data_IF_835698061620
#
_entry.id   IF_835698061620
#
_cell.length_a   1.000
_cell.length_b   1.000
_cell.length_c   1.000
_cell.angle_alpha   90.00
_cell.angle_beta   90.00
_cell.angle_gamma   90.00
#
_symmetry.space_group_name_H-M   'P 1'
#
loop_
_entity.id
_entity.type
_entity.pdbx_description
1 polymer ?
#
# COMPACT_ATOMS: atom_id res chain seq x y z
N UNK A 1 -51.46 -24.20 -53.36
CA UNK A 1 -51.49 -22.96 -52.48
C UNK A 1 -51.34 -23.89 -50.96
N UNK A 2 -49.77 -23.57 -50.89
CA UNK A 2 -49.98 -23.83 -49.12
C UNK A 2 -50.24 -22.81 -48.26
N UNK A 3 -51.03 -23.12 -47.10
CA UNK A 3 -51.58 -22.64 -46.35
C UNK A 3 -50.00 -22.37 -45.33
N UNK A 4 -49.85 -21.27 -45.06
CA UNK A 4 -48.92 -20.42 -43.83
C UNK A 4 -49.05 -21.06 -42.80
N UNK A 5 -48.62 -21.63 -41.83
CA UNK A 5 -48.66 -21.52 -40.58
C UNK A 5 -48.97 -20.10 -39.63
N UNK A 6 -49.87 -19.98 -38.78
CA UNK A 6 -50.81 -18.76 -38.38
C UNK A 6 -49.47 -19.13 -37.04
N UNK A 7 -48.97 -17.96 -36.88
CA UNK A 7 -48.09 -17.69 -35.67
C UNK A 7 -49.02 -17.68 -34.79
N UNK A 8 -48.96 -18.74 -33.48
CA UNK A 8 -49.41 -18.32 -32.47
C UNK A 8 -48.91 -17.36 -31.46
N UNK A 9 -49.50 -16.45 -31.41
CA UNK A 9 -49.38 -15.49 -30.39
C UNK A 9 -48.99 -15.65 -28.88
N UNK A 10 -47.57 -15.51 -28.60
CA UNK A 10 -47.47 -15.70 -27.40
C UNK A 10 -48.08 -14.77 -26.43
N UNK A 11 -49.07 -14.96 -25.51
CA UNK A 11 -49.73 -14.72 -24.42
C UNK A 11 -48.37 -13.96 -23.62
N UNK A 12 -47.81 -12.79 -23.41
CA UNK A 12 -46.85 -11.71 -22.52
C UNK A 12 -47.67 -12.78 -21.14
N UNK A 13 -46.54 -13.12 -20.12
CA UNK A 13 -46.63 -13.37 -18.86
C UNK A 13 -47.47 -12.30 -18.20
N UNK A 14 -48.39 -11.94 -16.95
CA UNK A 14 -48.67 -11.26 -16.43
C UNK A 14 -47.40 -11.00 -15.60
N UNK A 15 -47.56 -9.36 -14.99
CA UNK A 15 -46.59 -8.92 -14.04
C UNK A 15 -46.85 -8.98 -12.44
N UNK A 16 -46.31 -9.01 -12.17
CA UNK A 16 -46.07 -9.24 -10.32
C UNK A 16 -46.81 -8.17 -9.61
N UNK A 17 -47.76 -6.94 -10.38
CA UNK A 17 -48.44 -6.22 -9.79
C UNK A 17 -47.24 -5.00 -9.29
N UNK A 18 -46.30 -4.91 -8.77
CA UNK A 18 -45.26 -3.83 -8.68
C UNK A 18 -44.64 -3.11 -9.50
N UNK A 19 -44.40 -1.51 -9.47
CA UNK A 19 -43.75 -1.17 -10.40
C UNK A 19 -42.41 0.07 -9.69
N UNK A 20 -41.63 -0.41 -10.24
CA UNK A 20 -40.46 0.59 -9.57
C UNK A 20 -40.08 1.46 -10.88
N UNK A 21 -40.41 2.83 -10.37
CA UNK A 21 -39.59 3.78 -11.53
C UNK A 21 -39.87 3.29 -12.73
N UNK A 22 -41.60 2.89 -13.14
CA UNK A 22 -41.90 2.45 -14.25
C UNK A 22 -41.65 0.99 -14.86
N UNK A 23 -40.86 0.09 -14.18
CA UNK A 23 -40.13 -0.85 -14.67
C UNK A 23 -41.37 -1.87 -13.75
N UNK A 24 -41.67 -2.73 -14.42
CA UNK A 24 -42.48 -3.79 -13.82
C UNK A 24 -41.89 -5.41 -14.03
N UNK A 25 -42.35 -6.23 -13.02
CA UNK A 25 -41.90 -7.69 -13.14
C UNK A 25 -42.63 -8.59 -14.20
N UNK A 26 -42.09 -9.35 -14.73
CA UNK A 26 -43.03 -10.36 -15.11
C UNK A 26 -43.02 -11.33 -14.15
N UNK A 27 -44.15 -12.40 -13.94
CA UNK A 27 -44.61 -13.13 -12.58
C UNK A 27 -44.27 -14.59 -13.29
N UNK A 28 -43.23 -14.87 -13.80
CA UNK A 28 -42.67 -16.18 -14.43
C UNK A 28 -42.65 -16.92 -13.17
N UNK A 29 -43.29 -18.64 -13.88
CA UNK A 29 -42.62 -19.60 -12.48
C UNK A 29 -40.97 -19.48 -12.74
N UNK A 30 -40.30 -19.99 -11.50
CA UNK A 30 -39.09 -20.14 -11.56
C UNK A 30 -38.65 -21.73 -12.09
N UNK A 31 -37.38 -21.76 -12.83
CA UNK A 31 -37.21 -23.27 -13.86
C UNK A 31 -37.16 -24.17 -12.85
N UNK A 32 -37.71 -25.11 -13.41
CA UNK A 32 -36.98 -26.21 -12.43
C UNK A 32 -36.00 -26.67 -11.95
N UNK A 33 -35.08 -27.03 -12.90
CA UNK A 33 -33.67 -26.96 -12.43
C UNK A 33 -33.22 -25.85 -11.58
N UNK A 34 -34.00 -25.02 -11.31
CA UNK A 34 -33.39 -23.74 -10.39
C UNK A 34 -33.47 -24.63 -8.90
N UNK A 35 -35.18 -24.77 -9.24
CA UNK A 35 -35.97 -25.33 -7.88
C UNK A 35 -34.77 -26.23 -7.22
N UNK A 36 -34.83 -27.48 -8.11
CA UNK A 36 -34.05 -28.68 -7.74
C UNK A 36 -32.47 -28.17 -7.08
N UNK A 37 -31.79 -27.10 -7.67
CA UNK A 37 -30.43 -27.08 -6.90
C UNK A 37 -30.97 -26.30 -5.66
N UNK A 38 -31.80 -25.02 -5.73
CA UNK A 38 -31.99 -24.49 -4.89
C UNK A 38 -32.55 -25.03 -3.11
N UNK A 39 -33.08 -26.49 -3.53
CA UNK A 39 -33.29 -27.55 -2.69
C UNK A 39 -32.46 -28.24 -1.98
N UNK A 40 -31.59 -28.77 -3.26
CA UNK A 40 -30.31 -29.37 -2.87
C UNK A 40 -29.64 -28.35 -2.10
N UNK A 41 -28.66 -27.14 -2.19
CA UNK A 41 -28.26 -26.05 -1.54
C UNK A 41 -28.75 -26.33 0.28
N UNK A 42 -30.16 -26.37 -0.07
CA UNK A 42 -31.04 -26.25 1.56
C UNK A 42 -30.67 -27.36 2.45
N UNK A 43 -30.91 -28.43 1.51
CA UNK A 43 -30.27 -29.52 2.47
C UNK A 43 -28.96 -30.28 2.83
N UNK A 44 -27.96 -29.84 1.74
CA UNK A 44 -26.66 -29.57 2.16
C UNK A 44 -26.39 -28.59 2.94
N UNK A 45 -26.65 -27.64 3.56
CA UNK A 45 -26.87 -26.70 4.41
C UNK A 45 -27.03 -26.85 5.65
N UNK A 46 -28.28 -27.87 5.80
CA UNK A 46 -28.49 -28.60 6.87
C UNK A 46 -27.55 -29.76 7.18
N UNK A 47 -27.62 -30.50 6.15
CA UNK A 47 -26.17 -31.52 6.59
C UNK A 47 -24.93 -31.08 7.00
N UNK A 48 -24.32 -29.64 6.20
CA UNK A 48 -23.38 -29.15 6.96
C UNK A 48 -23.33 -28.19 8.23
N UNK A 49 -24.47 -27.89 8.25
CA UNK A 49 -24.18 -27.56 10.21
C UNK A 49 -24.41 -28.72 11.18
N UNK A 50 -25.01 -29.89 10.73
CA UNK A 50 -24.74 -30.77 11.54
C UNK A 50 -23.43 -31.55 11.51
N UNK A 51 -22.42 -31.50 10.58
CA UNK A 51 -21.46 -32.10 10.59
C UNK A 51 -20.29 -31.12 10.96
N UNK A 52 -20.27 -30.05 10.51
CA UNK A 52 -19.16 -29.24 10.91
C UNK A 52 -19.48 -28.11 11.87
N UNK A 53 -19.07 -27.50 12.95
CA UNK A 53 -19.12 -26.05 13.56
C UNK A 53 -20.34 -24.72 12.93
N UNK A 54 -21.15 -25.09 13.62
CA UNK A 54 -21.99 -23.80 12.65
C UNK A 54 -22.95 -22.90 13.77
N UNK A 55 -23.42 -23.05 14.86
CA UNK A 55 -24.13 -22.60 15.51
C UNK A 55 -23.44 -21.91 16.97
N UNK A 56 -23.83 -20.36 17.12
CA UNK A 56 -22.78 -19.98 18.12
C UNK A 56 -23.93 -20.33 19.19
N UNK A 57 -22.98 -20.77 20.51
CA UNK A 57 -24.04 -20.92 21.80
C UNK A 57 -23.51 -19.89 22.57
N UNK A 58 -23.96 -19.65 23.74
CA UNK A 58 -23.55 -18.23 24.62
C UNK A 58 -21.82 -18.32 25.13
N UNK A 59 -20.95 -19.12 25.38
CA UNK A 59 -19.58 -19.10 25.34
C UNK A 59 -18.78 -20.00 24.26
N UNK A 60 -19.24 -20.46 23.23
CA UNK A 60 -18.97 -21.73 22.33
C UNK A 60 -19.45 -21.85 20.93
N UNK A 61 -19.40 -22.98 19.83
CA UNK A 61 -20.07 -23.21 18.95
C UNK A 61 -20.43 -24.98 18.98
N UNK A 62 -21.24 -25.05 18.20
CA UNK A 62 -21.57 -26.50 17.88
C UNK A 62 -20.21 -26.75 17.48
N UNK A 63 -19.48 -28.21 17.73
CA UNK A 63 -18.61 -28.57 16.91
C UNK A 63 -18.83 -29.57 15.72
N UNK A 64 -20.10 -29.91 15.57
CA UNK A 64 -20.60 -30.94 14.73
C UNK A 64 -19.59 -32.16 15.02
N UNK A 65 -20.60 -33.27 13.70
CA UNK A 65 -20.13 -34.67 14.44
C UNK A 65 -18.78 -34.77 13.88
N UNK A 66 -18.57 -34.52 12.78
CA UNK A 66 -17.37 -34.23 12.24
C UNK A 66 -16.12 -33.38 12.67
N UNK A 67 -16.30 -32.50 13.37
CA UNK A 67 -15.72 -31.75 14.28
C UNK A 67 -15.10 -32.45 15.28
N UNK A 68 -15.42 -33.16 16.07
CA UNK A 68 -15.63 -33.72 17.30
C UNK A 68 -14.54 -35.29 17.08
N UNK A 69 -14.59 -35.85 15.67
CA UNK A 69 -13.88 -36.82 14.84
C UNK A 69 -12.37 -36.77 14.64
N UNK A 70 -12.18 -34.87 14.12
CA UNK A 70 -11.35 -34.34 13.73
C UNK A 70 -10.54 -33.69 14.85
N UNK A 71 -10.42 -34.74 16.37
CA UNK A 71 -9.77 -34.04 17.88
C UNK A 71 -9.64 -32.72 17.50
N UNK A 72 -10.51 -31.81 17.10
CA UNK A 72 -9.70 -30.41 17.55
C UNK A 72 -11.17 -29.74 16.86
N UNK A 73 -11.63 -28.12 17.43
CA UNK A 73 -11.85 -26.98 17.10
C UNK A 73 -10.95 -26.66 15.90
N UNK A 74 -11.15 -26.18 14.73
CA UNK A 74 -10.91 -25.84 13.82
C UNK A 74 -9.51 -24.71 13.79
N UNK A 75 -9.77 -24.44 15.11
CA UNK A 75 -8.83 -23.17 15.31
C UNK A 75 -7.79 -23.68 15.74
N UNK A 76 -7.51 -24.88 16.37
CA UNK A 76 -6.82 -25.35 16.76
C UNK A 76 -6.00 -26.46 15.45
N UNK A 77 -6.60 -26.44 14.45
CA UNK A 77 -6.09 -27.16 13.43
C UNK A 77 -5.05 -26.21 12.48
N UNK A 78 -5.63 -24.67 12.47
CA UNK A 78 -4.89 -23.82 11.69
C UNK A 78 -3.69 -23.61 12.96
N UNK A 79 -4.10 -23.51 14.14
CA UNK A 79 -2.89 -22.99 15.19
C UNK A 79 -1.55 -23.90 14.85
N UNK A 80 -1.83 -25.29 14.98
CA UNK A 80 -0.72 -26.77 14.39
C UNK A 80 -0.26 -26.41 13.12
N UNK A 81 -0.97 -26.03 12.08
CA UNK A 81 -0.52 -25.60 10.79
C UNK A 81 0.17 -24.41 11.01
N UNK A 82 -0.17 -23.01 11.53
CA UNK A 82 0.78 -21.97 12.12
C UNK A 82 2.14 -22.44 12.73
N UNK A 83 1.92 -23.36 13.78
CA UNK A 83 3.33 -23.62 14.39
C UNK A 83 4.28 -24.77 13.62
N UNK A 84 3.88 -25.94 12.99
CA UNK A 84 4.49 -26.25 11.86
C UNK A 84 5.36 -25.48 10.95
N UNK A 85 4.83 -24.49 10.62
CA UNK A 85 5.43 -23.64 9.24
C UNK A 85 6.05 -22.47 10.06
N UNK A 86 6.10 -22.19 11.31
CA UNK A 86 7.14 -21.54 12.06
C UNK A 86 8.17 -22.17 12.68
N UNK A 87 8.12 -23.43 13.32
CA UNK A 87 8.77 -24.39 13.11
C UNK A 87 9.83 -24.65 12.47
N UNK A 88 9.28 -24.68 11.08
CA UNK A 88 10.18 -25.16 9.74
C UNK A 88 10.91 -24.07 9.06
N UNK A 89 10.63 -22.91 9.86
CA UNK A 89 11.68 -21.62 9.30
C UNK A 89 12.17 -21.15 10.37
N UNK A 90 11.99 -21.72 11.53
CA UNK A 90 13.08 -20.80 12.91
C UNK A 90 14.77 -20.71 12.00
N UNK A 91 15.40 -21.52 11.73
CA UNK A 91 16.82 -21.65 11.39
C UNK A 91 16.90 -20.28 10.52
N UNK A 92 16.08 -20.55 9.63
CA UNK A 92 16.31 -19.45 8.34
C UNK A 92 15.88 -17.94 8.85
N UNK A 93 15.11 -17.98 9.59
CA UNK A 93 14.60 -16.27 9.92
C UNK A 93 15.76 -16.03 10.98
N UNK A 94 16.33 -17.17 11.84
CA UNK A 94 17.53 -16.61 13.21
C UNK A 94 18.51 -16.43 12.39
N UNK A 95 19.08 -17.07 11.25
CA UNK A 95 20.18 -16.29 10.35
C UNK A 95 19.71 -14.92 9.44
N UNK A 96 18.70 -14.95 9.24
CA UNK A 96 18.36 -13.21 8.37
C UNK A 96 18.57 -12.40 9.59
N UNK A 97 18.06 -12.76 10.90
CA UNK A 97 18.30 -11.42 12.09
C UNK A 97 19.71 -11.64 12.66
N UNK A 98 20.53 -12.51 12.47
CA UNK A 98 21.76 -12.81 12.36
C UNK A 98 22.87 -12.27 11.89
N UNK A 99 22.09 -11.76 10.30
CA UNK A 99 23.58 -11.74 9.06
C UNK A 99 23.23 -10.51 9.05
N UNK A 100 24.49 -9.53 9.34
CA UNK A 100 24.08 -8.10 8.88
C UNK A 100 23.67 -7.89 7.09
N UNK A 101 22.83 -6.83 7.53
CA UNK A 101 21.56 -6.67 6.09
C UNK A 101 22.53 -6.25 5.19
N UNK A 102 23.81 -5.66 5.13
CA UNK A 102 24.59 -5.58 3.61
C UNK A 102 25.21 -6.67 3.10
N UNK A 103 25.41 -7.77 4.11
CA UNK A 103 25.89 -9.30 3.65
C UNK A 103 24.57 -10.25 3.63
N UNK A 104 23.17 -10.10 3.90
CA UNK A 104 22.19 -10.86 2.78
C UNK A 104 22.26 -11.24 1.75
N UNK A 105 22.52 -9.84 0.66
CA UNK A 105 22.74 -10.36 -0.69
C UNK A 105 23.69 -11.07 -1.19
N UNK A 106 24.49 -11.49 -0.44
CA UNK A 106 25.82 -12.68 -0.40
C UNK A 106 25.41 -14.60 -0.15
N UNK A 107 23.99 -14.16 0.31
CA UNK A 107 23.23 -15.73 0.33
C UNK A 107 22.17 -15.85 -0.09
N UNK A 108 21.99 -16.60 -1.28
CA UNK A 108 21.19 -16.74 -1.89
C UNK A 108 19.88 -17.62 -1.19
N UNK A 109 19.90 -18.41 -0.10
CA UNK A 109 19.28 -19.23 0.26
C UNK A 109 18.39 -17.96 1.40
N UNK A 110 18.98 -17.03 1.67
CA UNK A 110 18.48 -16.03 2.79
C UNK A 110 17.68 -15.10 1.65
N UNK A 111 18.41 -14.91 0.86
CA UNK A 111 17.46 -13.79 -0.37
C UNK A 111 16.18 -14.39 -0.65
N UNK A 112 15.85 -16.00 -0.93
CA UNK A 112 15.29 -16.34 -1.76
C UNK A 112 14.05 -16.49 -0.65
N UNK A 113 14.82 -16.82 0.53
CA UNK A 113 13.24 -16.70 1.94
C UNK A 113 12.88 -15.22 1.93
N UNK A 114 13.79 -14.11 2.31
CA UNK A 114 13.14 -12.60 2.40
C UNK A 114 12.42 -12.12 1.52
N UNK A 115 12.75 -12.54 0.43
CA UNK A 115 11.61 -12.38 -0.94
C UNK A 115 10.94 -12.69 -0.96
N UNK A 116 10.30 -13.89 -0.50
CA UNK A 116 8.56 -14.53 -0.46
C UNK A 116 8.18 -14.13 0.58
N UNK A 117 9.17 -14.04 1.69
CA UNK A 117 8.58 -13.56 3.41
C UNK A 117 7.95 -12.28 3.00
N UNK A 118 9.12 -11.42 2.74
CA UNK A 118 9.03 -9.86 2.23
C UNK A 118 7.57 -9.31 1.68
N UNK A 119 7.58 -9.87 0.87
CA UNK A 119 6.46 -10.32 -0.49
C UNK A 119 5.11 -10.45 0.24
N UNK A 120 5.26 -11.33 1.42
CA UNK A 120 3.78 -11.71 1.87
C UNK A 120 3.43 -10.82 2.79
N UNK A 121 4.57 -10.06 4.17
CA UNK A 121 4.13 -9.10 4.22
C UNK A 121 3.86 -7.50 3.45
N UNK A 122 4.71 -7.21 3.02
CA UNK A 122 4.19 -6.23 1.77
C UNK A 122 2.97 -5.74 1.40
N UNK A 123 2.34 -7.59 1.09
CA UNK A 123 1.01 -7.72 0.72
C UNK A 123 -0.15 -7.10 1.21
N UNK A 124 0.17 -7.48 3.22
CA UNK A 124 -0.77 -7.80 4.60
C UNK A 124 -0.02 -6.24 5.02
N UNK A 125 0.48 -5.71 4.57
CA UNK A 125 0.76 -4.07 5.42
C UNK A 125 1.16 -3.14 5.00
N UNK A 126 1.81 -3.41 3.84
CA UNK A 126 2.86 -1.98 2.97
C UNK A 126 1.80 -1.40 2.04
N UNK A 127 0.70 -2.60 1.22
CA UNK A 127 0.18 -2.69 -0.14
C UNK A 127 -1.08 -1.60 0.02
N UNK A 128 -1.39 -1.45 1.43
CA UNK A 128 -2.60 -0.51 1.52
C UNK A 128 -2.65 0.97 1.59
N UNK A 129 -1.06 1.06 1.46
CA UNK A 129 -0.44 2.63 0.89
C UNK A 129 0.35 2.93 0.07
N UNK A 130 1.14 2.21 0.05
CA UNK A 130 2.12 1.95 -1.96
C UNK A 130 1.72 1.67 -2.88
N UNK A 131 0.19 0.59 -2.46
CA UNK A 131 -0.33 0.00 -3.93
C UNK A 131 -0.04 -1.02 -3.79
N UNK A 132 -0.49 -2.46 -4.22
CA UNK A 132 -0.10 -3.98 -4.95
C UNK A 132 1.24 -3.84 -5.54
N UNK A 133 1.36 -2.88 -6.19
CA UNK A 133 2.24 -3.39 -7.03
C UNK A 133 3.75 -2.14 -6.89
N UNK A 134 3.60 -1.68 -5.53
CA UNK A 134 4.28 -0.85 -4.85
C UNK A 134 4.81 0.64 -5.61
N UNK A 135 3.97 1.35 -6.72
CA UNK A 135 4.17 2.24 -7.73
C UNK A 135 3.84 3.50 -6.85
N UNK A 136 2.86 3.68 -5.88
CA UNK A 136 2.77 4.65 -4.80
C UNK A 136 1.50 5.11 -5.04
N UNK A 137 1.08 5.83 -4.70
CA UNK A 137 -0.27 7.20 -5.03
C UNK A 137 0.20 8.19 -4.60
N UNK A 138 0.74 9.04 -5.86
CA UNK A 138 0.96 10.69 -6.42
C UNK A 138 0.13 11.33 -5.25
N UNK A 139 -0.91 11.28 -5.44
CA UNK A 139 -1.94 12.66 -4.87
C UNK A 139 -2.27 12.66 -3.70
N UNK A 140 -1.88 11.22 -2.82
CA UNK A 140 -2.24 11.13 -1.87
C UNK A 140 -0.69 10.78 -0.76
N UNK A 141 -0.22 11.39 -1.73
CA UNK A 141 1.48 11.27 -1.11
C UNK A 141 2.44 9.72 -0.52
N UNK A 142 1.86 8.95 -1.34
CA UNK A 142 2.67 7.52 -0.67
C UNK A 142 3.70 7.40 -2.10
N UNK A 143 4.85 7.06 -1.78
CA UNK A 143 6.00 7.58 -2.80
C UNK A 143 5.92 5.64 -3.45
N UNK A 144 6.25 5.77 -4.56
CA UNK A 144 6.61 4.75 -5.27
C UNK A 144 7.98 4.22 -4.83
N UNK A 145 7.95 3.11 -4.89
CA UNK A 145 8.81 2.15 -4.43
C UNK A 145 9.85 1.26 -5.29
N UNK A 146 9.65 1.77 -6.86
CA UNK A 146 9.92 0.84 -7.93
C UNK A 146 11.32 2.00 -8.31
N UNK A 147 11.23 3.44 -8.21
CA UNK A 147 12.09 3.85 -9.00
C UNK A 147 13.37 4.42 -7.58
N UNK A 148 14.42 5.22 -8.41
CA UNK A 148 15.51 5.45 -7.48
C UNK A 148 15.18 7.37 -6.45
N UNK A 149 14.09 7.66 -6.81
CA UNK A 149 13.63 8.66 -5.52
C UNK A 149 13.68 8.21 -4.50
N UNK A 150 14.56 8.36 -3.47
CA UNK A 150 14.46 7.80 -1.93
C UNK A 150 14.67 9.11 -1.37
N UNK A 151 13.55 9.37 -0.96
CA UNK A 151 13.28 10.83 0.35
C UNK A 151 14.28 10.31 1.35
N UNK A 152 14.14 9.05 1.82
CA UNK A 152 15.34 8.83 3.27
C UNK A 152 16.11 7.93 3.23
N UNK A 153 16.85 7.90 1.79
CA UNK A 153 17.70 6.63 1.64
C UNK A 153 17.26 5.84 1.09
N UNK A 154 17.89 4.88 0.42
CA UNK A 154 17.32 3.61 -0.67
C UNK A 154 18.37 2.59 -0.59
N UNK A 155 19.33 3.26 0.51
CA UNK A 155 20.46 1.83 1.13
C UNK A 155 19.19 1.08 1.95
N UNK A 156 19.71 -0.59 1.97
CA UNK A 156 19.06 -1.51 2.80
C UNK A 156 18.84 -1.44 4.45
N UNK A 157 20.01 -0.79 4.80
CA UNK A 157 20.10 -0.18 6.23
C UNK A 157 18.90 0.81 6.45
N UNK A 158 18.62 2.20 5.42
CA UNK A 158 17.81 2.96 5.90
C UNK A 158 16.32 2.85 5.46
N UNK A 159 16.31 1.06 4.49
CA UNK A 159 15.21 1.02 4.38
C UNK A 159 14.54 0.52 5.04
N UNK A 160 15.71 -0.60 6.20
CA UNK A 160 14.77 -1.07 7.42
C UNK A 160 14.75 -0.37 8.48
N UNK A 161 15.32 1.31 8.58
CA UNK A 161 15.29 2.29 9.38
C UNK A 161 14.10 2.65 8.95
N UNK A 162 13.57 3.01 8.64
CA UNK A 162 12.21 3.41 7.75
C UNK A 162 11.40 2.70 8.01
N UNK A 163 11.32 1.46 7.89
CA UNK A 163 10.48 0.32 8.22
C UNK A 163 10.24 0.57 9.62
N UNK A 164 11.14 -0.08 10.58
CA UNK A 164 11.25 -0.38 11.68
C UNK A 164 10.71 1.06 12.43
N UNK A 165 11.14 2.18 12.27
CA UNK A 165 10.91 3.15 13.02
C UNK A 165 9.81 4.57 12.62
N UNK A 166 9.15 4.05 11.40
CA UNK A 166 8.99 4.87 10.91
C UNK A 166 9.08 6.23 10.36
N UNK A 167 8.78 7.20 9.84
CA UNK A 167 8.45 8.50 9.36
C UNK A 167 7.43 9.64 10.05
N UNK A 168 7.87 10.40 10.65
CA UNK A 168 7.00 11.60 11.52
C UNK A 168 6.05 10.91 12.68
N UNK A 169 6.41 9.68 12.97
CA UNK A 169 5.49 8.97 13.88
C UNK A 169 5.49 9.31 15.41
N UNK A 170 4.54 9.77 15.89
CA UNK A 170 4.70 10.22 17.16
C UNK A 170 4.80 9.40 18.25
N UNK A 171 4.10 7.77 17.99
CA UNK A 171 4.69 7.08 18.75
C UNK A 171 5.81 6.40 18.99
N UNK A 172 6.48 6.53 18.21
CA UNK A 172 8.40 6.18 18.61
C UNK A 172 9.04 7.02 18.36
N UNK A 173 9.76 7.44 19.26
CA UNK A 173 10.56 8.10 19.60
C UNK A 173 11.90 8.44 18.36
N UNK A 174 12.16 7.47 18.05
CA UNK A 174 13.33 7.10 17.11
C UNK A 174 12.76 7.33 15.54
N UNK A 175 11.71 7.88 14.93
CA UNK A 175 11.26 7.86 13.99
C UNK A 175 11.86 8.72 13.49
N UNK A 176 12.14 8.89 11.60
CA UNK A 176 12.62 9.67 11.20
C UNK A 176 11.84 11.19 11.20
N UNK A 177 12.41 12.07 11.52
CA UNK A 177 11.48 13.13 11.72
C UNK A 177 12.28 14.90 10.97
N UNK A 178 11.83 15.31 10.10
CA UNK A 178 11.71 16.37 9.12
C UNK A 178 10.85 16.90 8.33
N UNK A 179 10.68 17.87 8.37
CA UNK A 179 9.15 18.94 7.90
C UNK A 179 9.52 19.98 7.41
N UNK A 180 9.03 20.29 5.80
CA UNK A 180 9.12 22.04 5.26
C UNK A 180 8.01 22.55 6.39
N UNK A 181 8.71 23.66 5.99
CA UNK A 181 7.94 24.70 6.79
C UNK A 181 6.70 24.95 6.32
N UNK A 182 5.44 25.69 6.80
CA UNK A 182 4.00 26.11 6.05
C UNK A 182 4.59 27.58 5.55
N UNK A 183 5.30 27.63 4.80
CA UNK A 183 5.72 28.98 4.16
C UNK A 183 4.29 30.25 4.08
N UNK A 184 3.04 30.19 3.51
CA UNK A 184 2.16 30.77 3.21
C UNK A 184 1.36 30.55 4.83
N UNK A 185 0.63 29.45 5.18
CA UNK A 185 0.00 29.47 6.45
C UNK A 185 0.28 29.87 7.49
N UNK A 186 1.75 29.93 7.71
CA UNK A 186 2.84 29.92 8.76
C UNK A 186 3.56 31.60 8.77
N UNK A 187 2.80 32.54 7.40
CA UNK A 187 3.56 33.88 7.39
C UNK A 187 4.85 33.99 7.13
N UNK A 188 5.63 32.61 6.62
CA UNK A 188 7.15 32.92 6.29
C UNK A 188 7.59 33.81 5.17
N UNK A 189 6.67 33.96 3.97
CA UNK A 189 6.76 33.76 2.60
C UNK A 189 5.23 34.81 2.49
N UNK A 190 5.38 35.76 1.30
CA UNK A 190 4.24 36.39 0.66
C UNK A 190 3.49 35.76 -0.32
N UNK A 191 2.77 35.80 -0.65
CA UNK A 191 2.31 34.95 -2.29
C UNK A 191 2.54 35.17 -3.34
N UNK A 192 3.46 36.59 -3.38
CA UNK A 192 4.10 36.77 -4.52
C UNK A 192 5.15 36.28 -4.22
N UNK A 193 6.40 35.94 -3.49
CA UNK A 193 7.60 35.23 -3.33
C UNK A 193 6.85 33.40 -2.90
N UNK A 194 5.85 33.20 -2.65
CA UNK A 194 5.88 31.48 -2.96
C UNK A 194 5.53 31.84 -4.53
N UNK A 195 4.84 32.63 -5.45
CA UNK A 195 4.91 32.40 -6.97
C UNK A 195 5.76 32.18 -7.65
N UNK A 196 7.22 33.12 -7.13
CA UNK A 196 8.63 33.18 -7.55
C UNK A 196 9.26 31.82 -7.42
N UNK A 197 9.07 31.29 -6.16
CA UNK A 197 9.85 30.23 -5.48
C UNK A 197 9.10 28.92 -6.43
N UNK A 198 8.26 28.70 -6.81
CA UNK A 198 7.74 28.16 -7.37
C UNK A 198 7.89 27.42 -8.62
N UNK A 199 7.74 29.23 -9.33
CA UNK A 199 8.55 28.97 -10.91
C UNK A 199 9.98 28.80 -10.66
N UNK A 200 10.73 28.90 -9.67
CA UNK A 200 12.26 28.97 -9.84
C UNK A 200 12.30 27.03 -9.45
N UNK A 201 11.55 26.77 -9.16
CA UNK A 201 11.57 25.00 -8.44
C UNK A 201 11.62 24.73 -10.26
N UNK A 202 10.39 25.00 -10.84
CA UNK A 202 10.09 24.78 -12.43
C UNK A 202 10.94 24.81 -12.99
N UNK A 203 11.80 25.94 -12.95
CA UNK A 203 12.76 26.23 -14.24
C UNK A 203 14.08 24.85 -13.52
N UNK A 204 14.41 24.50 -12.27
CA UNK A 204 15.33 23.41 -12.15
C UNK A 204 14.70 22.63 -12.15
N UNK A 205 13.88 22.24 -12.56
CA UNK A 205 13.20 20.59 -12.89
C UNK A 205 12.79 20.53 -14.47
N UNK A 206 13.22 22.11 -15.28
CA UNK A 206 13.52 21.52 -16.75
C UNK A 206 11.63 21.79 -17.18
N UNK A 207 10.67 22.29 -16.76
CA UNK A 207 9.38 22.85 -16.41
C UNK A 207 9.72 23.67 -17.27
N UNK A 208 8.04 23.87 -18.49
CA UNK A 208 7.83 25.60 -18.49
C UNK A 208 7.09 26.11 -17.40
N UNK A 209 7.91 27.69 -17.50
CA UNK A 209 8.18 28.72 -15.99
C UNK A 209 8.15 29.82 -17.22
N UNK A 210 7.36 30.85 -15.80
CA UNK A 210 7.68 32.23 -16.00
C UNK A 210 9.27 33.00 -15.94
N UNK A 211 9.82 33.27 -16.83
CA UNK A 211 11.51 33.43 -16.59
C UNK A 211 11.44 34.60 -15.66
N UNK A 212 10.66 35.85 -15.49
CA UNK A 212 11.11 36.57 -14.55
C UNK A 212 10.68 36.12 -13.21
N UNK A 213 9.77 35.82 -12.99
CA UNK A 213 9.34 34.98 -11.57
C UNK A 213 10.52 34.36 -10.98
N UNK A 214 10.89 33.27 -12.05
CA UNK A 214 11.87 32.50 -11.84
C UNK A 214 13.24 33.39 -11.44
N UNK A 215 13.68 33.93 -12.11
CA UNK A 215 14.66 35.06 -11.68
C UNK A 215 14.93 35.46 -10.29
N UNK A 216 13.34 36.13 -9.95
CA UNK A 216 13.28 36.34 -8.46
C UNK A 216 13.43 35.38 -7.85
N UNK A 217 12.73 34.30 -7.80
CA UNK A 217 12.46 32.91 -7.02
C UNK A 217 13.86 32.43 -6.65
N UNK A 218 14.79 32.42 -7.25
CA UNK A 218 16.47 32.17 -7.21
C UNK A 218 16.54 32.42 -5.69
N UNK A 219 16.46 33.98 -5.29
CA UNK A 219 17.03 34.86 -4.36
C UNK A 219 16.49 33.73 -3.01
N UNK A 220 14.38 33.51 -2.92
CA UNK A 220 13.64 33.22 -2.15
C UNK A 220 13.97 31.77 -2.19
N UNK A 221 14.87 31.17 -2.90
CA UNK A 221 14.98 29.40 -2.82
C UNK A 221 16.55 29.04 -2.06
N UNK A 222 17.61 30.19 -1.97
CA UNK A 222 18.54 30.20 -1.61
C UNK A 222 18.62 30.63 -0.36
N UNK A 223 17.37 31.16 -0.03
CA UNK A 223 17.29 31.42 1.66
C UNK A 223 16.22 30.93 2.11
N UNK A 224 15.81 30.44 2.07
CA UNK A 224 14.34 29.49 2.85
C UNK A 224 14.28 27.73 2.37
N UNK A 225 15.01 28.07 1.29
CA UNK A 225 14.66 26.13 0.83
C UNK A 225 16.09 25.65 0.58
N UNK A 226 16.78 26.05 0.21
CA UNK A 226 18.33 25.50 0.11
C UNK A 226 19.19 24.38 1.14
N UNK A 227 18.80 24.81 2.46
CA UNK A 227 19.25 24.50 3.49
C UNK A 227 18.72 23.32 3.67
N UNK A 228 17.64 22.71 2.89
CA UNK A 228 17.36 21.40 2.70
C UNK A 228 17.32 20.69 1.85
N UNK A 229 16.95 21.64 0.58
CA UNK A 229 16.59 21.24 -1.02
C UNK A 229 18.31 21.15 -1.45
N UNK A 230 19.60 21.80 -0.75
CA UNK A 230 20.53 21.89 -1.11
C UNK A 230 20.35 23.16 -2.14
N UNK A 231 21.76 23.85 -2.56
CA UNK A 231 21.69 25.08 -3.48
C UNK A 231 21.54 24.57 -4.83
N UNK A 232 21.62 23.14 -5.26
CA UNK A 232 21.77 22.89 -6.75
C UNK A 232 20.21 22.01 -6.77
N UNK A 233 19.11 21.59 -6.12
CA UNK A 233 17.84 21.44 -5.85
C UNK A 233 18.08 19.73 -5.91
N UNK A 234 18.76 19.07 -5.16
CA UNK A 234 18.81 17.72 -5.28
C UNK A 234 18.92 16.79 -4.18
N UNK A 235 18.42 18.23 -3.20
CA UNK A 235 17.38 17.32 -1.92
C UNK A 235 18.58 16.84 -0.88
N UNK A 236 18.21 16.36 0.15
CA UNK A 236 19.13 15.54 1.52
C UNK A 236 18.27 14.39 1.82
N UNK A 237 18.99 13.14 1.40
CA UNK A 237 17.93 11.97 1.67
C UNK A 237 18.03 11.85 3.36
N UNK A 238 18.97 12.56 4.08
CA UNK A 238 18.64 12.59 5.44
C UNK A 238 18.05 13.20 6.78
N UNK A 239 17.65 14.39 5.63
CA UNK A 239 16.50 14.99 5.98
C UNK A 239 15.20 14.81 5.52
N UNK A 240 14.49 13.82 4.47
CA UNK A 240 14.13 13.45 4.00
C UNK A 240 13.37 14.67 2.97
N UNK A 241 14.21 15.06 2.11
CA UNK A 241 14.32 16.38 1.16
C UNK A 241 14.34 16.05 -0.18
N UNK A 242 13.17 16.01 -1.09
CA UNK A 242 13.35 15.52 -1.89
C UNK A 242 14.16 16.03 -3.21
N UNK A 243 14.86 15.58 -4.26
CA UNK A 243 15.17 16.25 -5.26
C UNK A 243 14.12 17.26 -6.19
N UNK A 244 14.45 18.09 -6.51
CA UNK A 244 13.60 19.29 -7.34
C UNK A 244 13.94 19.06 -8.85
N UNK A 245 14.54 18.93 -9.19
CA UNK A 245 15.51 18.82 -10.16
C UNK A 245 14.96 17.66 -11.14
N UNK A 246 14.09 16.51 -10.82
CA UNK A 246 13.58 15.86 -11.43
C UNK A 246 12.67 15.82 -11.76
N UNK A 247 11.69 14.77 -12.96
CA UNK A 247 10.53 14.72 -13.08
C UNK A 247 9.42 13.73 -12.04
N UNK A 248 9.96 13.17 -10.63
CA UNK A 248 9.42 12.88 -9.73
C UNK A 248 8.66 13.67 -9.07
N UNK A 249 7.45 13.00 -8.83
CA UNK A 249 7.30 14.76 -7.91
C UNK A 249 5.87 13.56 -6.91
N UNK A 250 6.04 13.53 -5.61
CA UNK A 250 5.02 12.63 -4.67
C UNK A 250 3.89 13.47 -4.60
N UNK A 251 3.53 14.80 -4.77
CA UNK A 251 2.10 15.35 -5.02
C UNK A 251 1.50 15.75 -6.25
N UNK A 252 2.61 15.87 -7.07
CA UNK A 252 2.85 16.69 -8.29
C UNK A 252 3.23 18.19 -8.68
N UNK A 253 3.93 18.33 -10.05
CA UNK A 253 5.06 19.33 -9.79
C UNK A 253 4.31 20.20 -11.13
N UNK A 254 2.92 20.40 -11.28
CA UNK A 254 2.14 21.62 -11.63
C UNK A 254 1.97 22.90 -10.76
N UNK A 255 1.51 23.51 -11.22
CA UNK A 255 2.02 25.30 -10.03
C UNK A 255 0.86 24.85 -9.04
N UNK A 256 0.04 24.45 -9.88
CA UNK A 256 -0.95 24.54 -8.35
C UNK A 256 -0.95 23.55 -7.16
N UNK A 257 -0.61 22.59 -7.64
CA UNK A 257 0.14 21.64 -7.03
C UNK A 257 1.49 22.15 -6.13
N UNK A 258 2.37 22.90 -6.83
CA UNK A 258 3.92 23.55 -6.08
C UNK A 258 3.32 24.44 -5.06
N UNK A 259 2.15 24.98 -5.05
CA UNK A 259 2.04 26.54 -4.56
C UNK A 259 0.93 25.91 -3.44
N UNK A 260 0.77 24.46 -3.94
CA UNK A 260 -0.20 24.24 -2.20
C UNK A 260 0.81 23.82 -1.16
N UNK A 261 1.86 23.19 -1.85
CA UNK A 261 2.75 22.03 -1.17
C UNK A 261 3.59 23.31 -0.57
N UNK A 262 4.09 24.09 -0.95
CA UNK A 262 4.58 25.21 -0.64
C UNK A 262 4.05 26.23 0.27
N UNK A 263 2.86 26.22 0.38
CA UNK A 263 2.02 27.46 0.93
C UNK A 263 1.56 26.64 2.64
N UNK A 264 0.69 25.35 2.25
CA UNK A 264 0.11 24.12 3.75
C UNK A 264 1.41 22.92 4.29
N UNK A 265 2.85 22.86 3.30
CA UNK A 265 3.91 21.97 3.91
C UNK A 265 3.08 20.50 3.89
N UNK A 266 2.86 20.07 2.62
CA UNK A 266 2.11 18.57 2.60
C UNK A 266 3.11 17.84 2.66
N UNK A 267 3.05 16.40 3.65
CA UNK A 267 3.87 15.59 4.31
C UNK A 267 2.94 14.73 4.81
N UNK A 268 3.40 13.08 4.71
CA UNK A 268 3.20 12.15 4.63
C UNK A 268 3.64 11.61 6.20
N UNK A 269 2.86 10.67 6.72
CA UNK A 269 3.67 9.94 7.67
C UNK A 269 3.73 8.48 7.70
N UNK A 270 4.73 7.39 7.69
CA UNK A 270 4.55 6.57 7.69
C UNK A 270 4.53 5.82 9.10
N UNK A 271 3.84 5.17 9.95
CA UNK A 271 3.56 4.25 10.82
C UNK A 271 4.96 3.31 11.28
N UNK A 272 5.25 2.92 12.45
CA UNK A 272 6.55 2.06 13.04
C UNK A 272 6.13 0.84 12.85
N UNK A 273 6.71 0.20 12.46
CA UNK A 273 6.49 -1.33 12.07
C UNK A 273 6.94 -2.21 13.26
N UNK A 274 7.92 -1.84 14.09
CA UNK A 274 9.00 -2.75 14.91
C UNK A 274 8.20 -3.30 15.97
N UNK A 275 6.66 -3.03 16.49
CA UNK A 275 5.91 -3.47 17.71
C UNK A 275 5.25 -4.41 16.62
N UNK A 276 4.52 -4.30 15.92
CA UNK A 276 3.74 -4.79 14.78
C UNK A 276 4.25 -6.30 14.30
N UNK A 277 5.78 -6.38 13.51
CA UNK A 277 6.21 -6.88 13.20
C UNK A 277 7.78 -7.41 13.84
N UNK A 278 7.77 -9.25 13.85
CA UNK A 278 9.15 -9.28 14.14
C UNK A 278 10.07 -8.99 13.62
N UNK A 279 12.11 -8.66 13.70
CA UNK A 279 12.72 -8.28 13.19
C UNK A 279 13.11 -8.99 12.07
N UNK A 280 12.67 -10.12 11.83
CA UNK A 280 12.73 -11.51 10.73
C UNK A 280 11.79 -10.71 9.65
N UNK A 281 10.56 -10.22 9.97
CA UNK A 281 9.70 -9.85 8.84
C UNK A 281 10.16 -8.38 8.63
N UNK A 282 10.74 -7.34 9.38
CA UNK A 282 11.02 -6.33 8.93
C UNK A 282 11.98 -6.51 8.38
N UNK A 283 13.60 -7.40 8.23
CA UNK A 283 13.98 -7.44 7.20
C UNK A 283 13.71 -7.92 6.07
N UNK A 284 12.98 -9.28 5.98
CA UNK A 284 12.62 -9.73 4.78
C UNK A 284 11.93 -8.96 4.06
N UNK A 285 11.21 -7.71 4.31
CA UNK A 285 10.12 -6.82 3.88
C UNK A 285 11.04 -6.23 3.47
N UNK A 286 12.31 -5.37 4.24
CA UNK A 286 13.60 -3.97 3.58
C UNK A 286 14.44 -4.85 2.18
N UNK A 287 14.49 -6.31 2.27
CA UNK A 287 15.18 -7.00 1.29
C UNK A 287 14.05 -7.21 0.25
N UNK A 288 12.79 -7.30 0.28
CA UNK A 288 11.84 -7.28 -0.52
C UNK A 288 11.55 -5.89 -1.27
N UNK A 289 11.61 -5.20 -0.53
CA UNK A 289 11.29 -3.60 -1.12
C UNK A 289 12.57 -2.90 -1.99
N UNK A 290 13.88 -3.23 -1.34
CA UNK A 290 15.33 -2.66 -2.25
C UNK A 290 15.21 -3.49 -3.56
N UNK A 291 14.96 -4.33 -3.62
CA UNK A 291 14.92 -5.47 -4.68
C UNK A 291 14.32 -5.43 -5.56
N UNK A 292 13.14 -4.45 -5.49
CA UNK A 292 11.95 -4.15 -6.44
C UNK A 292 12.93 -2.96 -7.74
N UNK A 293 14.01 -2.67 -7.08
CA UNK A 293 14.83 -2.00 -8.71
C UNK A 293 14.98 -0.64 -8.19
N UNK A 294 14.77 -0.02 -7.49
CA UNK A 294 15.18 1.12 -7.30
C UNK A 294 16.20 1.15 -5.65
N UNK A 295 16.15 -0.28 -5.12
CA UNK A 295 17.06 0.14 -3.83
C UNK A 295 19.05 0.83 -4.47
N UNK A 296 19.44 1.52 -3.59
CA UNK A 296 20.59 1.75 -3.64
C UNK A 296 21.56 0.99 -3.04
N UNK A 297 22.89 0.62 -3.25
CA UNK A 297 23.87 0.27 -2.88
C UNK A 297 24.69 0.70 -1.60
N UNK A 298 24.89 0.06 -0.46
CA UNK A 298 25.48 0.50 0.46
C UNK A 298 26.69 1.07 0.52
N UNK A 299 27.04 1.95 0.77
CA UNK A 299 28.95 2.66 0.97
C UNK A 299 29.61 1.68 1.26
N UNK A 300 29.75 0.50 1.75
CA UNK A 300 30.39 -0.29 1.97
C UNK A 300 30.64 -1.60 1.44
N UNK A 301 29.52 -1.77 0.25
CA UNK A 301 29.64 -2.86 -0.31
C UNK A 301 30.42 -2.38 -1.73
N UNK A 302 30.87 -0.85 -1.96
CA UNK A 302 31.36 -0.65 -2.82
C UNK A 302 32.90 -0.32 -2.84
N UNK A 303 33.31 -1.01 -2.05
CA UNK A 303 35.06 -0.81 -1.46
C UNK A 303 35.43 -2.70 -1.70
#
# INVERSE_FOLDING_TARGET
MSKRPVKQERKEPETTGHSWDGIEEYNNPLPRWWLWVFYATIIWSVGYTIAYPAWPLVSSATQGILGQRAAGDTRLDVARDIALFEEANTEIRSQLVETPLTEIAADPALVDYAQNAGAAVFRTWCAQCHGAGAAGVQAAGYPNLLDDAWLWGGTIEDIHLTIAHGIRNEEDPDARWSQMPAFGRDQLLTDDEIAQVVQYVRLISDQEHDETLAAAGEEVYLMQCAACHMDDGTGDPFQGAPNLTDAIWLYGGDVETLTETVYNSRFGVMPSWQERLSEAEIRAVSVYVHGLGGGVESAETMQ
#
